data_IF_702096844314
#
_entry.id   IF_702096844314
#
_cell.length_a   1.000
_cell.length_b   1.000
_cell.length_c   1.000
_cell.angle_alpha   90.00
_cell.angle_beta   90.00
_cell.angle_gamma   90.00
#
_symmetry.space_group_name_H-M   'P 1'
#
loop_
_entity.id
_entity.type
_entity.pdbx_description
1 polymer ?
#
# COMPACT_ATOMS: atom_id res chain seq x y z
N UNK A 1 62.03 9.81 -1.25
CA UNK A 1 61.13 9.71 -1.59
C UNK A 1 61.28 10.48 -2.97
N UNK A 2 61.12 10.09 -4.15
CA UNK A 2 61.06 10.41 -5.63
C UNK A 2 59.58 11.27 -6.08
N UNK A 3 59.99 12.96 -6.92
CA UNK A 3 59.00 13.38 -7.04
C UNK A 3 57.47 12.31 -8.03
N UNK A 4 58.14 11.29 -8.50
CA UNK A 4 56.96 10.22 -9.02
C UNK A 4 56.10 9.81 -8.42
N UNK A 5 56.89 8.90 -6.70
CA UNK A 5 56.39 8.46 -5.92
C UNK A 5 55.05 8.89 -5.48
N UNK A 6 55.45 10.29 -5.12
CA UNK A 6 54.69 12.03 -4.35
C UNK A 6 53.51 11.68 -5.22
N UNK A 7 53.58 11.78 -6.46
CA UNK A 7 52.39 12.09 -7.73
C UNK A 7 51.86 10.93 -7.75
N UNK A 8 52.00 9.90 -7.92
CA UNK A 8 51.18 8.09 -7.68
C UNK A 8 50.48 8.26 -6.22
N UNK A 9 50.83 8.31 -5.07
CA UNK A 9 50.16 8.48 -3.94
C UNK A 9 49.01 10.04 -3.74
N UNK A 10 49.26 10.69 -4.54
CA UNK A 10 48.13 11.80 -4.79
C UNK A 10 47.32 11.28 -5.21
N UNK A 11 47.67 10.20 -6.65
CA UNK A 11 46.17 10.38 -7.49
C UNK A 11 45.32 8.94 -6.55
N UNK A 12 46.23 8.08 -5.96
CA UNK A 12 45.30 7.02 -4.86
C UNK A 12 44.76 7.80 -4.35
N UNK A 13 45.34 8.52 -3.12
CA UNK A 13 44.30 10.00 -2.22
C UNK A 13 43.10 10.31 -3.26
N UNK A 14 43.42 11.00 -4.32
CA UNK A 14 42.19 11.81 -5.34
C UNK A 14 40.95 10.59 -5.35
N UNK A 15 41.53 9.41 -6.24
CA UNK A 15 40.67 8.66 -6.51
C UNK A 15 40.04 7.98 -5.53
N UNK A 16 40.42 7.70 -4.52
CA UNK A 16 39.93 7.56 -2.89
C UNK A 16 38.74 8.37 -2.60
N UNK A 17 39.27 9.59 -2.61
CA UNK A 17 38.09 10.88 -2.49
C UNK A 17 36.85 10.75 -3.23
N UNK A 18 37.59 10.99 -4.42
CA UNK A 18 36.12 10.43 -6.04
C UNK A 18 35.32 9.43 -5.65
N UNK A 19 35.79 8.15 -5.39
CA UNK A 19 34.85 6.76 -4.53
C UNK A 19 34.02 7.11 -3.56
N UNK A 20 34.48 8.02 -2.78
CA UNK A 20 33.65 8.32 -1.60
C UNK A 20 33.07 9.46 -1.82
N UNK A 21 33.04 10.06 -3.03
CA UNK A 21 31.99 11.66 -3.01
C UNK A 21 31.08 10.75 -3.60
N UNK A 22 30.80 9.94 -4.95
CA UNK A 22 30.55 9.28 -5.84
C UNK A 22 29.45 7.91 -5.27
N UNK A 23 29.86 7.26 -4.03
CA UNK A 23 29.07 6.94 -3.19
C UNK A 23 28.23 7.39 -1.98
N UNK A 24 28.79 8.67 -1.46
CA UNK A 24 27.44 9.71 -1.34
C UNK A 24 26.58 10.07 -2.43
N UNK A 25 26.89 10.13 -3.19
CA UNK A 25 25.74 10.95 -3.98
C UNK A 25 24.97 9.98 -4.65
N UNK A 26 25.38 8.79 -4.58
CA UNK A 26 24.77 7.54 -4.98
C UNK A 26 23.39 7.24 -3.43
N UNK A 27 23.90 7.10 -2.18
CA UNK A 27 23.51 6.69 -0.97
C UNK A 27 22.37 8.34 -0.91
N UNK A 28 22.82 9.43 -1.38
CA UNK A 28 21.98 10.56 -1.02
C UNK A 28 20.70 10.39 -2.22
N UNK A 29 20.85 9.52 -3.62
CA UNK A 29 19.65 9.39 -4.72
C UNK A 29 18.59 8.62 -4.50
N UNK A 30 19.09 6.98 -3.41
CA UNK A 30 18.81 5.82 -2.23
C UNK A 30 17.91 6.61 -1.65
N UNK A 31 18.36 7.55 -0.25
CA UNK A 31 17.39 7.68 0.92
C UNK A 31 16.35 8.68 0.65
N UNK A 32 16.65 9.31 -0.86
CA UNK A 32 15.84 10.54 -1.56
C UNK A 32 14.30 9.32 -2.03
N UNK A 33 14.59 8.03 -2.88
CA UNK A 33 14.02 7.40 -3.49
C UNK A 33 13.07 6.53 -2.22
N UNK A 34 13.70 6.38 -1.51
CA UNK A 34 13.18 5.67 -0.20
C UNK A 34 12.09 6.21 0.57
N UNK A 35 12.65 7.51 0.74
CA UNK A 35 11.89 8.70 1.43
C UNK A 35 10.33 8.85 0.27
N UNK A 36 10.48 8.63 -1.15
CA UNK A 36 9.89 9.06 -1.69
C UNK A 36 8.56 7.57 -1.55
N UNK A 37 8.96 6.49 -1.54
CA UNK A 37 8.62 5.36 -1.31
C UNK A 37 7.64 4.80 -0.30
N UNK A 38 8.17 5.10 1.02
CA UNK A 38 7.45 5.16 2.60
C UNK A 38 6.59 6.66 3.06
N UNK A 39 6.68 7.30 1.80
CA UNK A 39 5.71 8.68 1.74
C UNK A 39 4.59 8.16 1.34
N UNK A 40 4.48 7.26 -0.26
CA UNK A 40 3.92 7.00 -0.98
C UNK A 40 2.94 5.70 -0.46
N UNK A 41 3.39 4.62 0.67
CA UNK A 41 2.92 3.65 0.45
C UNK A 41 1.81 3.82 2.12
N UNK A 42 2.79 5.03 2.86
CA UNK A 42 2.04 5.44 4.35
C UNK A 42 0.49 6.06 3.36
N UNK A 43 0.85 6.78 2.52
CA UNK A 43 -0.65 7.11 2.37
C UNK A 43 -1.55 6.45 1.38
N UNK A 44 -1.11 5.66 0.70
CA UNK A 44 -2.18 4.25 0.10
C UNK A 44 -2.49 3.83 1.51
N UNK A 45 -2.13 3.07 1.97
CA UNK A 45 -2.40 2.45 3.33
C UNK A 45 -3.38 2.82 3.86
N UNK A 46 -3.48 3.94 4.41
CA UNK A 46 -4.29 4.83 4.94
C UNK A 46 -5.83 5.59 4.24
N UNK A 47 -5.12 5.40 3.08
CA UNK A 47 -6.39 5.16 1.78
C UNK A 47 -7.65 4.42 1.98
N UNK A 48 -6.86 2.97 1.29
CA UNK A 48 -7.15 1.81 1.87
C UNK A 48 -8.00 1.32 3.09
N UNK A 49 -7.28 2.00 3.56
CA UNK A 49 -8.29 1.60 5.50
C UNK A 49 -9.39 2.22 5.69
N UNK A 50 -9.49 3.59 4.98
CA UNK A 50 -10.07 4.95 4.87
C UNK A 50 -12.12 4.60 3.94
N UNK A 51 -11.17 3.51 2.63
CA UNK A 51 -12.36 2.98 2.15
C UNK A 51 -12.94 1.86 2.43
N UNK A 52 -12.21 1.05 3.26
CA UNK A 52 -12.50 -0.04 4.11
C UNK A 52 -13.46 0.44 5.36
N UNK A 53 -13.58 1.60 5.67
CA UNK A 53 -14.04 1.42 6.75
C UNK A 53 -15.13 2.46 6.42
N UNK A 54 -15.30 3.01 5.28
CA UNK A 54 -16.48 3.71 4.83
C UNK A 54 -17.73 2.92 4.37
N UNK A 55 -17.28 1.99 3.64
CA UNK A 55 -17.79 0.72 3.11
C UNK A 55 -18.50 -0.17 4.19
N UNK A 56 -17.88 -0.69 5.37
CA UNK A 56 -18.50 -1.04 6.65
C UNK A 56 -19.27 -0.31 7.35
N UNK A 57 -19.27 0.65 6.95
CA UNK A 57 -20.19 2.34 8.09
C UNK A 57 -21.34 1.83 7.28
N UNK A 58 -21.30 1.43 5.93
CA UNK A 58 -22.68 1.68 5.24
C UNK A 58 -23.61 0.60 4.94
N UNK A 59 -22.31 -0.67 5.16
CA UNK A 59 -23.00 -2.40 5.30
C UNK A 59 -24.01 -2.24 6.94
N UNK A 60 -23.09 -1.45 8.32
CA UNK A 60 -23.97 -1.30 9.23
C UNK A 60 -25.09 -0.52 9.52
N UNK A 61 -24.88 0.69 8.54
CA UNK A 61 -26.05 1.45 8.48
C UNK A 61 -27.35 0.82 7.50
N UNK A 62 -26.92 -0.24 6.71
CA UNK A 62 -28.06 -1.15 6.23
C UNK A 62 -28.51 -2.10 7.28
N UNK A 63 -28.05 -2.73 7.41
CA UNK A 63 -28.53 -3.50 8.82
C UNK A 63 -29.25 -2.78 9.20
N UNK A 64 -28.64 -1.80 10.58
CA UNK A 64 -29.72 -1.08 11.48
C UNK A 64 -30.98 -0.27 10.90
N UNK A 65 -30.75 -0.23 9.57
CA UNK A 65 -32.20 -0.22 8.88
C UNK A 65 -33.30 -1.15 8.72
N UNK A 66 -32.51 -2.36 8.01
CA UNK A 66 -33.29 -3.32 8.29
C UNK A 66 -34.00 -3.78 9.57
N UNK A 67 -32.81 -3.76 10.74
CA UNK A 67 -33.59 -4.34 12.22
C UNK A 67 -34.59 -3.31 12.50
N UNK A 68 -34.71 -2.03 12.30
CA UNK A 68 -35.88 -0.89 12.43
C UNK A 68 -37.05 -1.09 11.68
N UNK A 69 -37.20 -1.97 10.18
CA UNK A 69 -37.56 -2.11 9.40
C UNK A 69 -38.95 -3.16 9.63
N UNK A 70 -37.82 -4.27 10.34
CA UNK A 70 -37.91 -5.54 10.66
C UNK A 70 -39.32 -5.62 12.16
N UNK A 71 -38.45 -4.33 12.94
CA UNK A 71 -39.41 -4.29 13.91
C UNK A 71 -40.57 -3.61 13.63
N UNK A 72 -40.91 -2.77 12.83
CA UNK A 72 -41.72 -2.43 12.73
C UNK A 72 -42.71 -2.92 11.60
N UNK A 73 -42.36 -4.01 11.05
CA UNK A 73 -43.16 -5.23 10.24
C UNK A 73 -43.82 -5.77 11.59
N UNK A 74 -43.09 -6.27 12.25
CA UNK A 74 -43.49 -7.45 13.85
C UNK A 74 -45.17 -6.27 14.27
N UNK A 75 -44.27 -5.06 14.77
CA UNK A 75 -45.35 -4.16 15.32
C UNK A 75 -47.01 -4.35 14.59
N UNK A 76 -46.66 -4.09 13.25
CA UNK A 76 -47.52 -4.03 12.36
C UNK A 76 -48.95 -5.29 11.94
N UNK A 77 -47.80 -6.12 12.17
CA UNK A 77 -48.65 -7.46 12.04
C UNK A 77 -48.74 -8.24 13.37
N UNK A 78 -48.79 -7.95 14.52
CA UNK A 78 -49.23 -8.07 15.80
C UNK A 78 -50.16 -7.05 16.25
N UNK A 79 -50.68 -5.86 15.76
CA UNK A 79 -51.94 -4.75 15.60
C UNK A 79 -52.69 -5.45 14.74
N UNK A 80 -52.64 -6.19 13.39
CA UNK A 80 -53.79 -6.02 12.62
C UNK A 80 -54.05 -8.16 12.79
N UNK A 81 -53.20 -8.73 13.89
CA UNK A 81 -53.96 -9.95 14.42
C UNK A 81 -54.98 -9.63 15.64
N UNK A 82 -54.70 -8.66 15.81
CA UNK A 82 -55.55 -8.24 17.53
C UNK A 82 -56.86 -7.24 16.70
N UNK A 83 -56.49 -6.23 16.01
CA UNK A 83 -57.76 -5.66 15.49
C UNK A 83 -58.57 -6.07 14.32
N UNK A 84 -58.27 -6.68 13.82
CA UNK A 84 -58.66 -7.64 12.90
C UNK A 84 -59.67 -9.02 12.66
N UNK A 85 -60.34 -9.08 13.75
CA UNK A 85 -60.55 -10.88 13.83
C UNK A 85 -61.46 -11.19 12.67
N UNK A 86 -61.93 -10.48 11.70
CA UNK A 86 -62.28 -11.23 10.83
C UNK A 86 -61.58 -11.94 9.22
N UNK A 87 -60.19 -11.50 9.62
CA UNK A 87 -59.15 -11.24 8.57
C UNK A 87 -58.51 -12.76 8.81
N UNK A 88 -58.05 -14.06 8.20
CA UNK A 88 -57.44 -14.87 8.03
C UNK A 88 -56.33 -14.91 8.49
N UNK A 89 -55.69 -15.56 9.91
CA UNK A 89 -54.18 -15.07 9.93
C UNK A 89 -53.28 -15.49 9.04
N UNK A 90 -53.89 -16.44 8.50
CA UNK A 90 -52.50 -17.25 7.48
C UNK A 90 -52.52 -15.65 6.19
N UNK A 91 -53.34 -14.65 5.78
CA UNK A 91 -53.29 -13.95 4.96
C UNK A 91 -52.64 -12.49 5.53
N UNK A 92 -52.42 -12.36 6.49
CA UNK A 92 -51.68 -11.32 7.44
C UNK A 92 -50.39 -11.73 6.94
N UNK A 93 -50.19 -13.31 7.78
CA UNK A 93 -49.02 -13.85 7.51
C UNK A 93 -47.90 -13.56 6.28
N UNK A 94 -48.81 -13.89 5.28
CA UNK A 94 -48.53 -13.94 3.79
C UNK A 94 -48.23 -12.93 3.38
N UNK A 95 -48.59 -11.80 3.61
CA UNK A 95 -48.13 -10.27 3.39
C UNK A 95 -47.10 -9.87 3.98
N UNK A 96 -47.10 -10.45 5.22
CA UNK A 96 -45.88 -9.84 6.52
C UNK A 96 -44.73 -10.62 5.51
N UNK A 97 -44.39 -11.50 5.28
CA UNK A 97 -43.20 -12.68 4.56
C UNK A 97 -42.79 -12.02 2.62
N UNK A 98 -43.70 -11.78 2.10
CA UNK A 98 -43.49 -10.84 1.20
C UNK A 98 -42.82 -9.69 1.35
N UNK A 99 -43.58 -8.52 2.53
CA UNK A 99 -42.63 -7.52 3.06
C UNK A 99 -41.43 -7.93 3.64
N UNK A 100 -41.19 -8.97 4.06
CA UNK A 100 -39.99 -9.42 4.66
C UNK A 100 -39.09 -9.43 4.01
N UNK A 101 -39.35 -10.24 2.91
CA UNK A 101 -38.25 -10.50 1.36
C UNK A 101 -38.24 -9.23 1.04
N UNK A 102 -39.15 -8.21 0.92
CA UNK A 102 -38.63 -7.10 0.23
C UNK A 102 -37.27 -6.09 1.16
N UNK A 103 -37.69 -6.49 2.56
CA UNK A 103 -36.96 -5.55 3.46
C UNK A 103 -35.54 -6.41 2.63
N UNK A 104 -35.10 -7.73 3.12
CA UNK A 104 -34.28 -8.62 2.76
C UNK A 104 -33.35 -8.12 1.50
N UNK A 105 -34.47 -7.96 0.51
CA UNK A 105 -33.86 -7.94 -0.72
C UNK A 105 -33.10 -6.42 -0.94
N UNK A 106 -33.66 -5.27 -0.38
CA UNK A 106 -33.51 -3.99 -0.33
C UNK A 106 -32.29 -3.85 0.79
N UNK A 107 -32.03 -4.67 1.24
CA UNK A 107 -30.68 -5.18 2.55
C UNK A 107 -29.49 -5.33 1.83
N UNK A 108 -29.81 -6.42 1.72
CA UNK A 108 -28.06 -6.99 0.31
C UNK A 108 -28.08 -6.46 -0.61
N UNK A 109 -29.07 -5.65 -1.35
CA UNK A 109 -28.73 -5.18 -2.41
C UNK A 109 -28.27 -3.52 -1.96
N UNK A 110 -28.54 -2.87 -0.76
CA UNK A 110 -27.89 -1.76 -0.14
C UNK A 110 -26.38 -2.38 0.11
N UNK A 111 -25.78 -3.78 0.54
CA UNK A 111 -24.40 -4.09 1.06
C UNK A 111 -23.71 -4.34 -0.33
N UNK A 112 -24.91 -5.09 -1.14
CA UNK A 112 -23.61 -5.08 -2.49
C UNK A 112 -23.43 -3.62 -3.03
N UNK A 113 -24.12 -2.68 -3.07
CA UNK A 113 -23.73 -1.74 -3.53
C UNK A 113 -22.56 -1.13 -2.96
N UNK A 114 -22.47 -0.83 -1.58
CA UNK A 114 -21.13 -0.91 -0.90
C UNK A 114 -20.32 -1.58 -1.38
N UNK A 115 -20.24 -2.86 -1.50
CA UNK A 115 -19.13 -3.64 -2.01
C UNK A 115 -18.55 -3.11 -2.79
N UNK A 116 -19.57 -2.92 -4.16
CA UNK A 116 -19.37 -2.79 -5.35
C UNK A 116 -18.89 -1.28 -5.49
N UNK A 117 -18.72 -0.59 -4.67
CA UNK A 117 -18.06 1.05 -4.37
C UNK A 117 -16.51 0.86 -3.82
N UNK A 118 -16.36 -0.07 -2.77
CA UNK A 118 -15.49 -0.46 -2.25
C UNK A 118 -14.52 -0.98 -3.60
N UNK A 119 -14.64 -2.50 -4.28
CA UNK A 119 -13.90 -2.72 -5.74
C UNK A 119 -13.74 -2.16 -6.14
N UNK A 120 -14.33 -0.84 -6.77
CA UNK A 120 -14.02 0.10 -7.59
C UNK A 120 -12.95 1.18 -7.15
N UNK A 121 -13.28 1.54 -5.76
CA UNK A 121 -12.19 2.23 -5.29
C UNK A 121 -10.63 1.42 -5.03
N UNK A 122 -10.71 0.19 -4.61
CA UNK A 122 -9.21 -0.25 -4.38
C UNK A 122 -8.76 -0.79 -5.75
N UNK A 123 -9.39 -0.50 -7.10
CA UNK A 123 -9.11 -1.36 -8.48
C UNK A 123 -8.43 0.03 -8.65
N UNK A 124 -9.12 1.30 -8.23
CA UNK A 124 -8.05 2.53 -8.39
C UNK A 124 -6.85 2.92 -7.55
N UNK A 125 -6.56 1.86 -5.87
CA UNK A 125 -5.62 2.34 -5.82
C UNK A 125 -4.31 1.08 -5.94
N UNK A 126 -5.09 -0.03 -6.73
CA UNK A 126 -4.31 -1.21 -7.02
C UNK A 126 -3.08 -0.43 -8.68
N UNK A 127 -3.40 0.30 -9.31
CA UNK A 127 -2.90 1.27 -10.25
C UNK A 127 -1.83 1.60 -9.74
N UNK A 128 -1.80 2.08 -8.08
CA UNK A 128 -1.04 3.01 -7.83
C UNK A 128 0.03 2.60 -7.16
N UNK A 129 -0.57 1.21 -6.66
CA UNK A 129 0.12 -0.19 -5.99
C UNK A 129 1.35 -0.85 -6.86
N UNK A 130 0.87 -0.63 -8.44
CA UNK A 130 1.89 -1.22 -9.75
C UNK A 130 2.94 -0.32 -9.44
N UNK A 131 2.36 1.37 -9.34
CA UNK A 131 3.27 2.42 -9.63
C UNK A 131 4.57 2.11 -8.74
N UNK A 132 4.44 1.62 -7.49
CA UNK A 132 5.02 1.52 -5.82
C UNK A 132 5.92 0.11 -6.32
N UNK A 133 5.54 -1.10 -6.82
CA UNK A 133 6.43 -1.60 -6.88
C UNK A 133 7.28 -1.46 -7.81
N UNK A 134 7.02 -0.62 -9.43
CA UNK A 134 8.05 -0.25 -10.14
C UNK A 134 9.28 0.28 -9.24
N UNK A 135 8.84 1.68 -8.78
CA UNK A 135 9.55 2.89 -8.06
C UNK A 135 10.64 1.38 -7.29
N UNK A 136 10.21 0.36 -6.40
CA UNK A 136 11.14 -0.35 -5.71
C UNK A 136 11.65 -1.34 -6.34
N UNK A 137 11.20 -1.37 -7.54
CA UNK A 137 12.26 -2.49 -8.02
C UNK A 137 13.44 -1.98 -8.92
N UNK A 138 12.89 -0.76 -9.67
CA UNK A 138 14.12 0.12 -9.92
C UNK A 138 15.00 0.72 -8.95
N UNK A 139 15.05 1.17 -7.60
CA UNK A 139 15.62 1.42 -6.70
C UNK A 139 16.36 0.00 -5.93
N UNK A 140 16.04 -0.93 -6.29
CA UNK A 140 16.75 -2.71 -6.28
C UNK A 140 17.65 -2.48 -7.09
N UNK A 141 17.43 -2.26 -8.44
CA UNK A 141 18.61 -2.66 -9.52
C UNK A 141 20.06 -1.36 -9.13
N UNK A 142 19.24 0.11 -8.85
CA UNK A 142 20.24 0.68 -8.64
C UNK A 142 21.02 0.54 -7.21
N UNK A 143 20.60 -0.18 -6.58
CA UNK A 143 21.09 -0.27 -5.05
C UNK A 143 22.72 -1.76 -5.41
N UNK A 144 22.19 -2.40 -6.23
CA UNK A 144 23.20 -3.85 -6.78
C UNK A 144 24.07 -2.99 -7.49
N UNK A 145 23.70 -2.09 -8.68
CA UNK A 145 24.76 -1.38 -9.91
C UNK A 145 25.69 -0.72 -8.44
N UNK A 146 25.15 0.26 -7.57
CA UNK A 146 26.11 0.66 -6.89
C UNK A 146 27.03 -0.19 -6.23
N UNK A 147 26.79 -1.21 -5.20
CA UNK A 147 27.43 -2.20 -4.77
C UNK A 147 28.62 -2.93 -5.51
N UNK A 148 27.68 -3.31 -6.96
CA UNK A 148 29.03 -3.65 -7.73
C UNK A 148 29.77 -2.78 -8.07
N UNK A 149 29.88 -1.32 -8.71
CA UNK A 149 30.77 -0.17 -8.54
C UNK A 149 31.32 -0.17 -7.65
N UNK A 150 31.12 -0.24 -6.25
CA UNK A 150 31.88 -0.03 -5.46
C UNK A 150 32.93 -0.64 -5.05
N UNK A 151 32.35 -1.96 -5.31
CA UNK A 151 33.44 -3.19 -5.24
C UNK A 151 34.21 -3.24 -5.84
N UNK A 152 34.19 -3.15 -7.14
CA UNK A 152 35.20 -2.77 -8.37
C UNK A 152 35.93 -1.53 -8.53
N UNK A 153 35.66 -0.51 -7.60
CA UNK A 153 36.64 0.45 -7.44
C UNK A 153 37.53 0.63 -5.91
N UNK A 154 36.62 -0.13 -5.19
CA UNK A 154 37.67 -0.63 -3.90
C UNK A 154 38.68 -1.42 -4.49
N UNK A 155 38.54 -2.29 -4.80
CA UNK A 155 39.63 -3.72 -5.74
C UNK A 155 40.49 -3.05 -6.38
N UNK A 156 40.07 -1.97 -7.37
CA UNK A 156 41.11 -1.30 -8.12
C UNK A 156 42.49 -0.34 -6.94
N UNK A 157 41.41 0.37 -6.38
CA UNK A 157 42.45 1.34 -5.30
C UNK A 157 43.12 0.34 -4.63
N UNK A 158 43.08 -0.90 -3.89
CA UNK A 158 43.67 -1.80 -3.23
C UNK A 158 44.86 -2.40 -4.12
N UNK A 159 44.68 -2.95 -5.76
CA UNK A 159 45.80 -2.95 -6.11
C UNK A 159 46.73 -1.56 -6.69
N UNK A 160 46.29 -0.60 -6.48
CA UNK A 160 47.09 0.68 -6.97
C UNK A 160 47.95 0.46 -5.42
N UNK A 161 47.34 0.67 -4.38
CA UNK A 161 48.16 1.09 -3.08
C UNK A 161 48.77 -0.49 -2.66
N UNK A 162 48.70 -1.70 -2.87
CA UNK A 162 49.81 -2.80 -3.45
C UNK A 162 51.24 -2.58 -4.02
N UNK A 163 50.39 -1.65 -5.52
CA UNK A 163 51.55 -1.64 -6.37
C UNK A 163 52.72 -0.35 -5.52
N UNK A 164 52.30 0.82 -5.67
CA UNK A 164 52.82 1.91 -4.97
C UNK A 164 53.73 0.95 -3.07
N UNK A 165 53.66 0.55 -2.41
CA UNK A 165 53.95 -0.44 -1.49
C UNK A 165 54.92 -0.91 -1.99
N UNK A 166 54.81 -1.80 -3.06
CA UNK A 166 55.92 -2.33 -3.81
C UNK A 166 57.18 -1.64 -4.64
N UNK A 167 56.85 -0.36 -4.87
CA UNK A 167 57.61 0.20 -5.85
C UNK A 167 57.94 1.37 -4.55
N UNK A 168 58.15 1.02 -3.32
CA UNK A 168 58.30 2.06 -2.33
C UNK A 168 59.54 0.96 -0.98
N UNK A 169 59.41 -0.23 -1.59
CA UNK A 169 60.71 -1.18 -1.42
C UNK A 169 61.26 -1.36 -1.84
N UNK A 170 61.79 -1.07 -3.07
CA UNK A 170 62.36 -1.21 -4.21
C UNK A 170 63.56 0.19 -4.42
#
# INVERSE_FOLDING_TARGET
MSLEETKEKLVVKHDERKVKFEEKKAQARINREERKLNLKEAYTDKKISSHIEKAIKKIYKAEDKADKDIIRLLDAVDKEIVEDEEKPIELILFKAENKFEEILLNTELKMQKAKNELIKNLEKDMEKVAELITIEEDLAVVKDEMDEVSALLDERIDIEKETLDIKAKE
#
